data_IF_587026960851
#
_entry.id   IF_587026960851
#
_cell.length_a   1.000
_cell.length_b   1.000
_cell.length_c   1.000
_cell.angle_alpha   90.00
_cell.angle_beta   90.00
_cell.angle_gamma   90.00
#
_symmetry.space_group_name_H-M   'P 1'
#
loop_
_entity.id
_entity.type
_entity.pdbx_description
1 polymer ?
#
# COMPACT_ATOMS: atom_id res chain seq x y z
N UNK A 1 0.74 19.21 -0.18
CA UNK A 1 0.88 18.18 -0.70
C UNK A 1 2.37 17.36 -0.85
N UNK A 2 2.42 16.55 -0.81
CA UNK A 2 4.15 16.02 -0.91
C UNK A 2 4.32 16.02 -2.39
N UNK A 3 5.13 16.49 -2.68
CA UNK A 3 5.72 16.66 -4.19
C UNK A 3 5.68 15.67 -4.95
N UNK A 4 5.85 14.14 -3.74
CA UNK A 4 6.01 13.15 -4.91
C UNK A 4 4.48 12.37 -5.22
N UNK A 5 3.48 12.81 -4.11
CA UNK A 5 2.17 12.45 -4.60
C UNK A 5 1.71 12.92 -5.58
N UNK A 6 2.04 14.14 -5.85
CA UNK A 6 1.38 15.38 -6.77
C UNK A 6 1.48 14.84 -8.14
N UNK A 7 3.06 14.07 -8.03
CA UNK A 7 4.10 13.84 -9.58
C UNK A 7 3.39 12.16 -9.45
N UNK A 8 3.20 10.81 -8.53
CA UNK A 8 2.81 9.70 -8.87
C UNK A 8 1.58 9.93 -9.05
N UNK A 9 0.46 10.34 -8.39
CA UNK A 9 -1.19 10.17 -8.90
C UNK A 9 -1.16 10.60 -10.43
N UNK A 10 -0.89 11.50 -11.25
CA UNK A 10 -1.20 11.53 -12.47
C UNK A 10 -0.45 10.67 -13.24
N UNK A 11 0.78 10.23 -12.79
CA UNK A 11 1.36 8.87 -13.64
C UNK A 11 0.71 7.94 -13.88
N UNK A 12 0.46 7.37 -12.02
CA UNK A 12 0.02 5.95 -12.28
C UNK A 12 -1.43 6.31 -13.03
N UNK A 13 -2.17 7.35 -12.73
CA UNK A 13 -3.36 7.75 -13.35
C UNK A 13 -3.24 7.37 -15.13
N UNK A 14 -2.23 7.81 -15.36
CA UNK A 14 -2.08 7.99 -17.02
C UNK A 14 -1.98 6.35 -17.64
N UNK A 15 -0.50 5.94 -16.55
CA UNK A 15 -0.16 4.37 -16.63
C UNK A 15 -1.28 3.53 -16.96
N UNK A 16 -2.36 3.79 -15.70
CA UNK A 16 -3.28 2.58 -15.25
C UNK A 16 -4.95 2.96 -16.12
N UNK A 17 -5.08 4.09 -16.51
CA UNK A 17 -6.38 4.50 -17.65
C UNK A 17 -6.76 3.64 -18.35
N UNK A 18 -6.00 3.35 -19.77
CA UNK A 18 -5.85 2.03 -20.78
C UNK A 18 -6.20 0.50 -20.44
N UNK A 19 -6.42 0.91 -19.37
CA UNK A 19 -6.30 -0.88 -18.51
C UNK A 19 -7.44 -0.79 -17.53
N UNK A 20 -8.36 0.36 -17.33
CA UNK A 20 -9.37 0.61 -16.38
C UNK A 20 -10.56 -0.51 -16.48
N UNK A 21 -10.22 -0.83 -18.19
CA UNK A 21 -11.48 -1.67 -18.87
C UNK A 21 -11.32 -3.13 -18.88
N UNK A 22 -9.86 -3.75 -18.70
CA UNK A 22 -9.58 -4.94 -18.84
C UNK A 22 -9.63 -5.61 -17.36
N UNK A 23 -9.04 -7.09 -17.95
CA UNK A 23 -9.06 -7.65 -16.27
C UNK A 23 -8.19 -7.19 -14.97
N UNK A 24 -7.61 -7.24 -13.73
CA UNK A 24 -6.93 -6.04 -12.99
C UNK A 24 -5.54 -7.26 -12.91
N UNK A 25 -5.75 -8.37 -13.34
CA UNK A 25 -4.67 -8.68 -13.57
C UNK A 25 -3.68 -8.91 -14.99
N UNK A 26 -4.12 -7.71 -15.75
CA UNK A 26 -3.07 -7.35 -17.04
C UNK A 26 -2.27 -6.16 -16.64
N UNK A 27 -3.39 -5.37 -15.83
CA UNK A 27 -2.29 -4.30 -15.17
C UNK A 27 -1.27 -4.45 -14.10
N UNK A 28 -2.06 -5.41 -13.45
CA UNK A 28 -0.90 -6.04 -12.52
C UNK A 28 0.51 -7.00 -12.27
N UNK A 29 0.68 -7.64 -13.53
CA UNK A 29 0.84 -8.43 -14.65
C UNK A 29 2.62 -7.62 -14.58
N UNK A 30 1.49 -6.31 -15.61
CA UNK A 30 2.50 -5.28 -16.34
C UNK A 30 3.47 -4.27 -14.78
N UNK A 31 3.01 -3.80 -14.32
CA UNK A 31 3.71 -3.21 -12.58
C UNK A 31 4.51 -4.44 -12.46
N UNK A 32 4.18 -5.64 -11.43
CA UNK A 32 5.14 -6.47 -11.02
C UNK A 32 5.86 -6.44 -12.20
N UNK A 33 5.83 -6.21 -13.42
CA UNK A 33 7.40 -6.64 -14.47
C UNK A 33 7.97 -5.36 -14.21
N UNK A 34 7.69 -4.48 -14.27
CA UNK A 34 8.01 -2.98 -14.08
C UNK A 34 8.87 -2.80 -12.32
N UNK A 35 8.39 -3.60 -11.74
CA UNK A 35 9.04 -3.20 -10.48
C UNK A 35 10.63 -4.13 -10.65
N UNK A 36 9.85 -5.54 -10.76
CA UNK A 36 10.87 -6.41 -10.95
C UNK A 36 12.25 -5.57 -11.77
N UNK A 37 12.11 -5.64 -12.68
CA UNK A 37 13.13 -4.10 -13.75
C UNK A 37 14.11 -3.28 -12.14
N UNK A 38 13.51 -2.65 -11.85
CA UNK A 38 13.54 -1.56 -11.15
C UNK A 38 14.70 -2.20 -10.12
N UNK A 39 13.82 -3.36 -9.33
CA UNK A 39 14.41 -3.71 -8.31
C UNK A 39 16.11 -4.70 -8.40
N UNK A 40 16.16 -5.45 -10.03
CA UNK A 40 17.12 -5.71 -10.51
C UNK A 40 18.14 -4.63 -10.97
N UNK A 41 17.73 -3.80 -11.07
CA UNK A 41 18.64 -2.01 -11.31
C UNK A 41 19.43 -2.04 -10.08
N UNK A 42 18.72 -1.39 -8.80
CA UNK A 42 19.00 -1.08 -7.67
C UNK A 42 19.81 -2.20 -6.96
N UNK A 43 19.34 -3.55 -7.11
CA UNK A 43 19.97 -4.40 -6.32
C UNK A 43 21.50 -4.92 -7.27
N UNK A 44 21.86 -4.69 -8.72
CA UNK A 44 22.45 -4.90 -9.17
C UNK A 44 23.81 -3.32 -8.88
N UNK A 45 23.29 -2.22 -8.84
CA UNK A 45 23.91 -0.77 -8.11
C UNK A 45 24.47 -1.06 -7.00
N UNK A 46 23.42 -1.63 -5.82
CA UNK A 46 24.03 -1.44 -3.93
C UNK A 46 24.54 -3.05 -3.85
N UNK A 47 24.51 -4.15 -4.42
CA UNK A 47 24.51 -5.03 -3.66
C UNK A 47 26.05 -5.63 -4.17
N UNK A 48 26.96 -6.07 -3.35
CA UNK A 48 28.24 -6.22 -3.44
C UNK A 48 28.61 -7.66 -3.99
N UNK A 49 28.56 -8.31 -4.83
CA UNK A 49 28.17 -9.18 -5.72
C UNK A 49 30.21 -10.47 -4.94
N UNK A 50 30.53 -9.59 -5.44
CA UNK A 50 31.85 -10.30 -4.84
C UNK A 50 32.17 -10.38 -3.42
N UNK A 51 31.68 -9.97 -2.43
CA UNK A 51 31.46 -9.93 -1.29
C UNK A 51 30.60 -11.02 -0.64
N UNK A 52 29.77 -11.60 -1.53
CA UNK A 52 28.54 -12.25 -1.59
C UNK A 52 29.00 -13.44 -1.57
N UNK A 53 29.91 -13.52 -2.41
CA UNK A 53 30.70 -14.56 -3.33
C UNK A 53 31.49 -15.50 -2.25
N UNK A 54 32.03 -14.36 -1.40
CA UNK A 54 33.52 -15.21 -0.78
C UNK A 54 32.72 -15.81 0.78
N UNK A 55 31.76 -14.63 1.07
CA UNK A 55 30.78 -15.16 2.37
C UNK A 55 30.53 -16.56 1.99
N UNK A 56 29.70 -16.98 1.20
CA UNK A 56 28.98 -18.46 0.35
C UNK A 56 30.12 -19.23 0.51
N UNK A 57 31.55 -19.10 -0.15
CA UNK A 57 32.31 -19.66 -0.25
C UNK A 57 32.88 -20.52 1.35
N UNK A 58 32.86 -19.45 2.02
CA UNK A 58 33.46 -19.47 4.19
C UNK A 58 31.97 -20.49 4.28
N UNK A 59 31.07 -20.04 3.87
CA UNK A 59 29.64 -21.14 4.92
C UNK A 59 30.11 -22.47 3.94
N UNK A 60 30.29 -22.62 2.80
CA UNK A 60 30.75 -24.17 2.24
C UNK A 60 31.75 -24.59 2.99
N UNK A 61 33.29 -23.79 3.33
CA UNK A 61 34.33 -23.96 3.77
C UNK A 61 33.93 -25.04 5.39
N UNK A 62 33.27 -23.96 6.28
CA UNK A 62 32.74 -24.47 7.45
C UNK A 62 31.54 -26.21 7.49
N UNK A 63 31.21 -26.00 6.21
CA UNK A 63 30.12 -27.50 6.30
C UNK A 63 31.31 -28.44 6.08
N UNK A 64 32.41 -27.90 5.40
CA UNK A 64 33.00 -29.37 5.21
C UNK A 64 34.18 -29.44 6.34
N UNK A 65 34.29 -28.61 7.15
CA UNK A 65 35.22 -28.73 8.39
C UNK A 65 34.39 -29.25 9.43
N UNK A 66 32.98 -28.98 9.21
CA UNK A 66 32.26 -29.85 10.31
C UNK A 66 32.25 -31.61 9.71
N UNK A 67 32.37 -31.58 8.49
CA UNK A 67 32.39 -33.34 7.85
C UNK A 67 33.52 -33.84 8.04
N UNK A 68 34.70 -33.20 7.90
CA UNK A 68 36.13 -33.74 7.79
C UNK A 68 36.84 -33.74 9.40
N UNK A 69 36.32 -32.75 10.46
CA UNK A 69 36.10 -33.23 11.96
C UNK A 69 35.43 -33.55 12.31
N UNK A 70 34.32 -34.67 12.57
CA UNK A 70 33.22 -34.94 12.57
C UNK A 70 33.17 -35.87 14.11
N UNK A 71 34.55 -36.17 14.90
CA UNK A 71 34.80 -36.61 16.03
C UNK A 71 35.30 -35.54 17.03
N UNK A 72 35.53 -34.45 16.34
CA UNK A 72 36.17 -33.53 17.16
C UNK A 72 35.60 -32.72 17.54
N UNK A 73 34.32 -32.51 18.90
CA UNK A 73 33.23 -31.62 19.79
C UNK A 73 33.95 -29.94 19.30
N UNK A 74 34.88 -30.11 19.47
CA UNK A 74 35.37 -28.37 19.90
C UNK A 74 36.16 -27.82 18.10
N UNK A 75 36.10 -29.08 17.34
CA UNK A 75 36.26 -28.35 16.12
C UNK A 75 34.72 -28.34 15.68
N UNK A 76 34.02 -28.76 16.06
CA UNK A 76 32.59 -28.80 15.34
C UNK A 76 31.82 -27.28 16.37
N UNK A 77 32.38 -27.28 16.79
CA UNK A 77 31.47 -25.67 17.61
C UNK A 77 32.24 -25.00 17.13
N UNK A 78 33.45 -24.73 16.77
CA UNK A 78 34.19 -23.51 16.05
C UNK A 78 34.30 -23.81 15.07
N UNK A 79 33.57 -24.30 14.11
CA UNK A 79 33.17 -24.27 12.54
C UNK A 79 31.64 -23.56 12.56
N UNK A 80 30.95 -24.14 13.64
CA UNK A 80 29.04 -23.10 13.77
C UNK A 80 29.49 -21.99 13.68
N UNK A 81 31.00 -21.48 14.88
CA UNK A 81 30.21 -20.24 15.31
C UNK A 81 30.96 -19.49 14.00
N UNK A 82 32.11 -19.98 12.97
CA UNK A 82 32.30 -19.33 12.29
C UNK A 82 31.34 -19.08 10.65
N UNK A 83 30.59 -20.46 10.71
CA UNK A 83 29.57 -20.54 9.53
C UNK A 83 28.59 -19.57 10.28
N UNK A 84 27.86 -19.10 11.41
CA UNK A 84 26.89 -17.87 12.05
C UNK A 84 27.46 -16.98 11.62
N UNK A 85 28.88 -16.24 12.00
CA UNK A 85 28.98 -15.59 11.62
C UNK A 85 29.04 -14.95 10.18
N UNK A 86 29.44 -16.14 9.31
CA UNK A 86 29.45 -15.93 7.88
C UNK A 86 28.09 -15.67 7.61
N UNK A 87 27.47 -16.15 7.70
CA UNK A 87 25.69 -15.87 7.85
C UNK A 87 25.26 -14.84 8.11
N UNK A 88 25.78 -14.08 9.39
CA UNK A 88 25.23 -12.67 9.88
C UNK A 88 26.02 -12.07 8.85
N UNK A 89 27.04 -11.97 8.42
CA UNK A 89 27.42 -11.20 7.05
C UNK A 89 27.16 -11.12 6.15
N UNK A 90 26.45 -12.22 5.32
CA UNK A 90 25.79 -12.87 4.41
C UNK A 90 24.87 -12.19 4.48
N UNK A 91 23.64 -12.31 5.80
CA UNK A 91 22.47 -11.59 5.34
C UNK A 91 22.97 -9.95 5.76
N UNK A 92 23.61 -9.58 6.18
CA UNK A 92 23.92 -8.15 6.16
C UNK A 92 23.83 -7.35 4.76
N UNK A 93 24.61 -8.23 4.05
CA UNK A 93 25.15 -8.26 2.42
C UNK A 93 23.51 -7.89 1.61
N UNK A 94 22.89 -8.82 1.85
CA UNK A 94 21.54 -9.08 1.27
C UNK A 94 20.45 -8.47 1.63
N UNK A 95 20.19 -7.23 2.59
CA UNK A 95 19.84 -6.66 3.78
C UNK A 95 19.83 -5.22 3.00
N UNK A 96 21.02 -5.13 3.16
CA UNK A 96 21.76 -3.56 2.00
C UNK A 96 20.43 -3.32 0.96
N UNK A 97 20.63 -3.91 0.20
CA UNK A 97 19.95 -4.08 -1.13
C UNK A 97 18.18 -3.16 -0.97
N UNK A 98 17.42 -4.27 -0.51
CA UNK A 98 16.66 -3.86 0.41
C UNK A 98 16.05 -2.77 0.60
N UNK A 99 17.04 -2.10 1.68
CA UNK A 99 16.51 -0.52 1.82
C UNK A 99 16.66 0.41 0.76
N UNK A 100 17.39 -0.10 -0.12
CA UNK A 100 16.78 1.07 -1.17
C UNK A 100 15.34 0.55 -1.93
N UNK A 101 15.83 -0.86 -2.17
CA UNK A 101 14.26 -1.54 -2.50
C UNK A 101 12.94 -1.15 -2.39
N UNK A 102 12.72 -1.37 -0.78
CA UNK A 102 11.79 -1.07 -0.06
C UNK A 102 10.79 0.17 -0.34
N UNK A 103 11.70 1.32 -0.21
CA UNK A 103 11.24 2.53 -0.27
C UNK A 103 10.05 2.67 -1.72
N UNK A 104 11.20 2.13 -3.30
CA UNK A 104 9.83 2.51 -4.58
C UNK A 104 8.88 1.30 -4.64
N UNK A 105 9.19 0.23 -3.95
CA UNK A 105 8.12 -0.58 -3.80
C UNK A 105 7.17 0.12 -2.85
N UNK A 106 6.98 0.27 -1.54
CA UNK A 106 5.94 0.50 -0.69
C UNK A 106 5.28 2.06 -1.58
N UNK A 107 5.88 2.98 -2.20
CA UNK A 107 5.39 3.75 -3.18
C UNK A 107 4.40 2.98 -4.39
N UNK A 108 5.23 2.10 -4.84
CA UNK A 108 4.13 1.61 -5.90
C UNK A 108 3.14 1.09 -5.04
N UNK A 109 2.95 0.08 -4.59
CA UNK A 109 2.01 -0.63 -3.55
C UNK A 109 0.95 0.39 -2.72
N UNK A 110 1.73 1.06 -2.48
CA UNK A 110 0.58 3.12 -2.06
C UNK A 110 -0.61 3.35 -3.56
N UNK A 111 0.12 3.16 -4.07
CA UNK A 111 -0.82 3.41 -5.37
C UNK A 111 -1.65 2.61 -6.18
N UNK A 112 -0.73 1.09 -6.29
CA UNK A 112 -2.40 0.24 -5.84
C UNK A 112 -3.02 0.33 -5.45
N UNK A 113 -2.60 -0.24 -4.32
CA UNK A 113 -3.81 -0.26 -3.34
C UNK A 113 -5.10 0.41 -3.38
N UNK A 114 -5.67 1.57 -4.03
CA UNK A 114 -6.31 2.38 -4.25
C UNK A 114 -6.89 2.30 -5.61
N UNK A 115 -6.34 1.26 -6.46
CA UNK A 115 -6.71 1.19 -8.13
C UNK A 115 -7.36 -0.63 -7.54
N UNK A 116 -6.97 -1.08 -6.83
CA UNK A 116 -7.34 -2.58 -6.65
C UNK A 116 -7.26 -3.55 -5.62
N UNK A 117 -7.99 -2.68 -4.41
CA UNK A 117 -7.68 -3.35 -3.36
C UNK A 117 -9.32 -3.12 -2.93
N UNK A 118 -9.71 -2.02 -3.43
CA UNK A 118 -11.35 -2.03 -3.59
C UNK A 118 -12.09 -1.61 -4.61
N UNK A 119 -13.83 -2.29 -4.48
CA UNK A 119 -14.53 -2.13 -6.00
C UNK A 119 -15.26 -0.74 -5.48
N UNK A 120 -15.52 0.19 -6.45
CA UNK A 120 -16.48 1.30 -6.71
C UNK A 120 -17.85 1.07 -6.12
N UNK A 121 -18.52 1.89 -5.51
CA UNK A 121 -20.00 1.84 -5.00
C UNK A 121 -20.64 1.60 -6.17
N UNK A 122 -21.77 0.51 -5.65
CA UNK A 122 -23.08 0.07 -6.95
C UNK A 122 -24.03 1.03 -6.45
N UNK A 123 -24.90 1.36 -7.38
CA UNK A 123 -26.48 1.58 -7.40
C UNK A 123 -27.04 0.73 -6.62
N UNK A 124 -27.94 1.25 -5.79
CA UNK A 124 -28.51 0.35 -4.04
C UNK A 124 -27.93 -0.11 -3.47
N UNK A 125 -26.21 -0.11 -3.27
CA UNK A 125 -25.18 -0.35 -2.29
C UNK A 125 -25.02 0.93 -1.24
N UNK A 126 -24.96 0.10 0.03
CA UNK A 126 -24.77 1.03 1.44
C UNK A 126 -23.40 1.43 1.43
N UNK A 127 -23.11 2.38 2.18
CA UNK A 127 -21.56 2.79 2.37
C UNK A 127 -21.82 3.77 4.28
N UNK A 128 -20.68 3.40 4.78
CA UNK A 128 -20.51 4.01 6.02
C UNK A 128 -19.76 5.50 5.93
N UNK A 129 -19.64 6.24 6.04
CA UNK A 129 -19.04 7.08 6.13
C UNK A 129 -19.05 7.87 7.44
N UNK A 130 -17.25 7.53 8.21
CA UNK A 130 -16.75 8.20 9.46
C UNK A 130 -16.28 9.36 9.21
N UNK A 131 -16.50 10.21 10.03
CA UNK A 131 -15.95 11.29 10.51
C UNK A 131 -14.92 11.35 11.73
N UNK A 132 -13.43 11.01 11.92
CA UNK A 132 -12.78 10.83 13.06
C UNK A 132 -12.28 12.63 13.24
N UNK A 133 -12.92 12.69 14.88
CA UNK A 133 -12.85 14.19 14.64
C UNK A 133 -10.81 14.33 15.48
N UNK A 134 -10.23 15.30 15.34
CA UNK A 134 -9.33 15.66 15.76
C UNK A 134 -9.15 15.99 17.36
N UNK A 135 -8.90 15.40 18.27
CA UNK A 135 -8.87 15.10 19.73
C UNK A 135 -9.72 16.68 20.45
N UNK A 136 -10.48 17.48 20.53
CA UNK A 136 -11.40 18.61 20.95
C UNK A 136 -12.27 18.65 20.89
N UNK A 137 -13.33 17.59 21.70
CA UNK A 137 -14.38 18.13 21.82
C UNK A 137 -14.63 17.70 23.14
N UNK A 138 -13.55 18.57 24.08
CA UNK A 138 -13.38 18.32 25.44
C UNK A 138 -15.22 18.01 26.36
N UNK A 139 -16.03 18.32 26.06
CA UNK A 139 -17.07 18.11 26.82
C UNK A 139 -18.20 16.55 26.64
N UNK A 140 -18.17 16.03 25.59
CA UNK A 140 -18.82 14.89 24.99
C UNK A 140 -19.43 15.25 24.54
N UNK A 141 -19.92 16.79 24.09
CA UNK A 141 -21.18 17.38 23.71
C UNK A 141 -21.26 17.18 22.25
N UNK A 142 -22.33 16.88 21.67
CA UNK A 142 -22.27 16.43 19.87
C UNK A 142 -21.71 17.90 18.94
N UNK A 143 -20.76 17.81 18.59
CA UNK A 143 -20.61 18.80 17.68
C UNK A 143 -21.67 19.10 16.76
N UNK A 144 -22.03 20.52 16.23
CA UNK A 144 -22.57 20.48 15.01
C UNK A 144 -21.93 20.68 14.23
N UNK A 145 -23.06 19.33 13.10
CA UNK A 145 -22.34 19.18 11.73
C UNK A 145 -23.20 18.63 10.33
N UNK A 146 -23.25 19.95 9.78
CA UNK A 146 -23.77 19.99 7.91
C UNK A 146 -22.41 18.99 7.20
N UNK A 147 -23.59 17.82 6.67
CA UNK A 147 -23.01 16.93 5.51
C UNK A 147 -24.25 17.39 4.32
N UNK A 148 -23.36 18.08 3.28
CA UNK A 148 -23.86 18.49 1.85
C UNK A 148 -23.19 17.38 0.92
N UNK A 149 -24.59 16.93 0.43
CA UNK A 149 -24.83 15.43 -0.25
C UNK A 149 -25.36 15.96 -1.70
N UNK A 150 -24.04 15.66 -2.76
CA UNK A 150 -24.62 15.67 -4.24
C UNK A 150 -25.60 14.95 -4.58
N UNK A 151 -26.48 15.51 -5.69
CA UNK A 151 -27.71 14.45 -5.85
C UNK A 151 -26.94 13.02 -6.66
N UNK A 152 -27.31 11.93 -6.18
CA UNK A 152 -27.27 10.75 -6.54
C UNK A 152 -26.48 9.72 -5.21
N UNK A 153 -26.48 10.78 -4.52
CA UNK A 153 -25.89 9.82 -2.73
C UNK A 153 -27.00 10.57 -1.77
N UNK A 154 -27.12 9.90 -0.82
CA UNK A 154 -28.34 9.59 -0.32
C UNK A 154 -27.77 9.68 1.50
N UNK A 155 -28.16 10.05 2.34
CA UNK A 155 -27.88 9.64 3.58
C UNK A 155 -29.49 9.45 4.03
N UNK A 156 -29.15 7.62 4.79
CA UNK A 156 -30.64 7.02 5.42
C UNK A 156 -30.84 7.26 6.52
N UNK A 157 -29.69 7.97 7.37
CA UNK A 157 -29.73 8.29 8.78
C UNK A 157 -29.47 9.57 8.70
N UNK A 158 -29.91 10.05 9.83
CA UNK A 158 -28.69 11.62 10.50
C UNK A 158 -27.50 11.13 11.15
N UNK A 159 -26.67 11.93 11.47
CA UNK A 159 -26.00 11.69 11.91
C UNK A 159 -24.91 10.89 13.50
N UNK A 160 -24.56 10.13 13.61
CA UNK A 160 -24.57 9.41 14.71
C UNK A 160 -23.50 9.50 15.66
N UNK A 161 -23.28 10.33 16.47
CA UNK A 161 -22.22 10.61 17.44
C UNK A 161 -22.01 9.35 18.13
N UNK A 162 -20.58 9.02 18.24
CA UNK A 162 -19.83 8.73 19.37
C UNK A 162 -18.66 9.16 19.79
N UNK A 163 -19.20 9.83 21.38
CA UNK A 163 -18.20 10.28 22.14
C UNK A 163 -17.28 9.64 23.08
N UNK A 164 -17.37 8.32 22.89
CA UNK A 164 -15.83 7.92 23.01
C UNK A 164 -14.97 7.52 22.00
N UNK A 165 -14.94 7.76 20.85
CA UNK A 165 -14.20 7.88 19.83
C UNK A 165 -14.00 8.80 19.00
N UNK A 166 -14.62 10.03 19.76
CA UNK A 166 -14.78 11.25 18.86
C UNK A 166 -15.02 11.26 17.42
N UNK A 167 -16.03 10.28 16.78
CA UNK A 167 -16.76 10.17 15.87
C UNK A 167 -18.04 10.33 15.24
N UNK A 168 -18.08 10.57 13.88
CA UNK A 168 -19.26 10.62 13.44
C UNK A 168 -19.96 9.83 12.30
N UNK A 169 -21.00 9.35 12.13
CA UNK A 169 -21.33 7.92 11.45
C UNK A 169 -22.84 8.42 10.35
N UNK A 170 -22.44 8.11 9.26
CA UNK A 170 -23.50 8.43 8.29
C UNK A 170 -23.47 7.14 7.62
N UNK A 171 -24.81 6.75 7.24
CA UNK A 171 -24.94 5.53 6.46
C UNK A 171 -25.77 6.13 5.22
N UNK A 172 -24.66 5.68 4.09
CA UNK A 172 -25.10 6.43 2.63
C UNK A 172 -25.73 5.35 2.07
N UNK A 173 -26.74 5.81 1.08
CA UNK A 173 -26.89 4.89 0.10
C UNK A 173 -26.59 5.54 -1.40
N UNK A 174 -25.96 4.86 -2.09
CA UNK A 174 -25.36 5.27 -3.75
C UNK A 174 -26.72 4.98 -4.57
N UNK A 175 -27.07 5.85 -5.07
CA UNK A 175 -28.45 5.97 -6.34
C UNK A 175 -27.81 5.55 -7.57
N UNK A 176 -27.32 6.55 -7.74
CA UNK A 176 -26.47 6.84 -9.67
C UNK A 176 -25.17 6.97 -9.66
N UNK A 177 -24.88 6.15 -10.96
CA UNK A 177 -23.38 5.79 -11.05
C UNK A 177 -22.99 7.51 -11.51
N UNK A 178 -21.71 7.71 -10.86
CA UNK A 178 -20.96 9.09 -11.25
C UNK A 178 -19.97 9.23 -9.75
N UNK A 179 -19.33 10.42 -10.46
CA UNK A 179 -18.12 10.34 -9.16
C UNK A 179 -18.91 11.57 -8.43
N UNK A 180 -18.70 11.72 -7.20
CA UNK A 180 -19.43 12.52 -6.06
C UNK A 180 -18.12 13.49 -5.49
N UNK A 181 -18.84 14.85 -4.67
CA UNK A 181 -18.11 15.38 -3.82
C UNK A 181 -18.88 15.84 -2.65
N UNK A 182 -18.45 15.32 -1.37
CA UNK A 182 -19.36 15.35 -0.41
C UNK A 182 -18.71 16.94 0.16
N UNK A 183 -19.64 17.77 0.77
CA UNK A 183 -19.54 18.73 1.78
C UNK A 183 -19.71 18.51 3.24
N UNK A 184 -18.65 18.86 4.02
CA UNK A 184 -19.29 18.24 5.35
C UNK A 184 -18.38 20.16 6.50
N UNK A 185 -18.90 20.43 7.06
CA UNK A 185 -19.03 21.49 7.80
C UNK A 185 -19.23 20.94 9.34
N UNK A 186 -18.52 21.10 10.33
CA UNK A 186 -18.53 21.04 12.17
C UNK A 186 -18.12 22.34 12.62
N UNK A 187 -18.66 22.44 13.28
CA UNK A 187 -18.47 23.92 14.23
C UNK A 187 -18.23 25.06 13.74
N UNK A 188 -18.78 25.42 12.37
CA UNK A 188 -18.45 26.68 11.41
C UNK A 188 -17.21 26.69 10.89
N UNK A 189 -16.51 25.55 11.34
CA UNK A 189 -14.85 25.33 10.35
C UNK A 189 -15.49 25.42 9.04
N UNK A 190 -14.51 25.68 8.24
CA UNK A 190 -14.08 25.44 6.66
C UNK A 190 -14.65 24.28 6.23
N UNK A 191 -16.02 24.27 4.79
CA UNK A 191 -15.88 23.29 4.40
C UNK A 191 -14.55 22.31 4.38
N UNK A 192 -15.09 20.81 4.39
CA UNK A 192 -14.25 20.16 4.02
C UNK A 192 -14.41 18.72 2.89
N UNK A 193 -13.97 18.67 1.56
CA UNK A 193 -14.60 17.56 0.61
C UNK A 193 -14.04 16.24 1.03
N UNK A 194 -14.94 15.58 0.57
CA UNK A 194 -14.47 14.12 0.18
C UNK A 194 -14.93 13.67 -1.11
N UNK A 195 -14.17 12.60 -1.99
CA UNK A 195 -14.73 12.27 -2.70
C UNK A 195 -15.56 10.95 -2.26
N UNK A 196 -16.36 10.68 -3.19
CA UNK A 196 -16.82 8.99 -3.39
C UNK A 196 -17.07 9.01 -5.45
N UNK A 197 -17.03 7.58 -5.15
CA UNK A 197 -16.96 7.51 -6.47
C UNK A 197 -18.08 5.92 -6.67
N UNK A 198 -19.29 6.00 -7.39
CA UNK A 198 -20.33 5.00 -7.73
C UNK A 198 -20.22 4.33 -9.01
N UNK A 199 -19.34 3.41 -8.97
CA UNK A 199 -19.08 3.09 -10.66
C UNK A 199 -18.37 1.62 -10.61
N UNK A 200 -18.30 0.73 -11.56
CA UNK A 200 -18.27 -0.75 -11.73
C UNK A 200 -16.85 -0.88 -12.20
N UNK A 201 -16.29 0.40 -12.35
CA UNK A 201 -14.56 0.41 -12.79
C UNK A 201 -13.64 -0.03 -12.33
N UNK A 202 -12.44 -0.02 -12.50
CA UNK A 202 -10.70 -0.55 -11.90
C UNK A 202 -10.57 1.15 -11.94
N UNK A 203 -10.94 1.92 -10.90
CA UNK A 203 -10.33 3.49 -10.81
C UNK A 203 -9.51 3.74 -9.95
N UNK A 204 -9.26 4.77 -9.54
CA UNK A 204 -8.45 5.16 -8.02
C UNK A 204 -9.55 5.52 -7.47
N UNK A 205 -10.06 4.91 -5.94
CA UNK A 205 -11.02 4.95 -4.82
C UNK A 205 -9.94 5.87 -3.69
N UNK A 206 -10.80 6.93 -2.71
CA UNK A 206 -9.96 7.67 -1.81
C UNK A 206 -11.17 6.55 -0.77
N UNK A 207 -10.88 4.92 -0.14
CA UNK A 207 -11.23 4.70 1.29
C UNK A 207 -11.29 5.95 2.54
N UNK A 208 -10.19 6.21 2.26
CA UNK A 208 -9.59 7.14 3.32
C UNK A 208 -8.77 8.76 3.03
N UNK A 209 -9.26 9.61 3.66
CA UNK A 209 -8.69 10.92 3.79
C UNK A 209 -8.13 11.20 5.22
N UNK A 210 -7.33 11.45 5.20
CA UNK A 210 -6.27 11.94 6.69
C UNK A 210 -5.26 12.93 6.30
N UNK A 211 -5.08 13.31 7.70
CA UNK A 211 -4.30 14.65 8.16
C UNK A 211 -2.86 14.74 6.91
N UNK A 212 -2.06 15.66 7.13
CA UNK A 212 -0.69 16.27 6.30
C UNK A 212 0.12 15.79 6.93
N UNK A 213 0.40 14.85 7.65
CA UNK A 213 1.67 13.98 8.09
C UNK A 213 2.30 13.40 7.19
N UNK A 214 3.72 13.32 6.86
CA UNK A 214 4.37 12.77 5.82
C UNK A 214 4.33 10.67 5.71
N UNK A 215 4.36 10.47 6.82
CA UNK A 215 4.04 9.04 6.79
C UNK A 215 1.92 8.65 6.33
N UNK A 216 1.26 9.47 6.44
CA UNK A 216 -0.06 9.87 6.16
C UNK A 216 0.14 9.75 4.21
N UNK A 217 0.46 10.96 3.89
CA UNK A 217 0.23 10.86 2.90
C UNK A 217 1.25 10.03 1.49
N UNK A 218 2.23 9.23 2.42
CA UNK A 218 2.80 8.54 1.61
C UNK A 218 2.02 7.31 1.63
N UNK A 219 1.15 6.64 2.49
CA UNK A 219 0.38 5.15 2.56
C UNK A 219 -1.05 5.63 2.25
N UNK A 220 -1.36 6.98 2.56
CA UNK A 220 -2.78 7.75 1.59
C UNK A 220 -2.55 8.34 0.46
N UNK A 221 -2.11 8.25 -0.62
CA UNK A 221 -2.13 9.04 -1.37
C UNK A 221 -3.66 9.10 -2.45
N UNK A 222 -4.52 8.32 -2.04
CA UNK A 222 -5.64 8.22 -3.32
C UNK A 222 -6.39 10.32 -3.18
N UNK A 223 -6.27 10.96 -2.13
CA UNK A 223 -6.38 12.08 -2.17
C UNK A 223 -6.08 13.22 -1.31
N UNK A 224 -6.10 14.58 -1.76
CA UNK A 224 -5.33 15.32 -0.85
C UNK A 224 -5.25 15.42 0.20
N UNK A 225 -4.27 15.82 1.37
CA UNK A 225 -4.60 15.86 2.41
C UNK A 225 -5.47 16.77 3.23
N UNK A 226 -6.15 16.64 4.51
CA UNK A 226 -6.80 17.43 4.93
C UNK A 226 -6.17 18.66 5.34
N UNK A 227 -6.63 20.08 5.53
CA UNK A 227 -6.13 20.75 6.12
C UNK A 227 -5.11 20.80 7.26
N UNK A 228 -4.41 21.77 7.42
CA UNK A 228 -3.40 21.59 9.27
C UNK A 228 -4.48 21.90 10.32
N UNK A 229 -4.95 22.83 10.34
CA UNK A 229 -6.06 23.22 11.10
C UNK A 229 -7.14 22.65 10.98
N UNK A 230 -7.70 21.55 10.57
CA UNK A 230 -8.76 21.12 10.15
C UNK A 230 -9.47 19.90 11.95
N UNK A 231 -10.64 20.67 11.99
CA UNK A 231 -11.16 19.71 12.96
C UNK A 231 -11.41 18.07 12.51
N UNK A 232 -10.97 17.84 11.87
CA UNK A 232 -11.18 16.40 11.49
C UNK A 232 -9.80 16.04 11.44
N UNK A 233 -9.52 14.27 11.80
CA UNK A 233 -8.49 13.97 11.68
C UNK A 233 -8.42 13.03 10.07
N UNK A 234 -9.48 12.52 10.12
CA UNK A 234 -9.48 11.29 9.21
C UNK A 234 -11.18 11.20 8.73
N UNK A 235 -11.33 11.47 7.09
CA UNK A 235 -12.41 10.70 6.65
C UNK A 235 -12.64 9.62 5.76
N UNK A 236 -13.57 8.23 6.75
CA UNK A 236 -13.34 6.98 6.21
C UNK A 236 -15.03 6.80 5.00
N UNK A 237 -14.46 6.32 3.79
CA UNK A 237 -15.67 5.32 3.38
C UNK A 237 -15.89 3.80 2.98
N UNK A 238 -16.68 3.30 3.78
CA UNK A 238 -16.49 2.02 3.76
C UNK A 238 -16.32 1.37 2.16
N UNK A 239 -15.89 1.05 1.25
CA UNK A 239 -15.77 0.33 -0.26
C UNK A 239 -15.79 -0.92 0.42
N UNK A 240 -16.36 -1.84 -0.64
CA UNK A 240 -16.39 -3.42 -0.61
C UNK A 240 -14.91 -3.45 -1.29
N UNK A 241 -14.24 -4.84 -0.40
CA UNK A 241 -13.05 -5.19 -0.83
C UNK A 241 -12.89 -5.54 -2.18
N UNK A 242 -12.02 -5.71 -2.79
CA UNK A 242 -11.98 -6.26 -4.51
C UNK A 242 -11.04 -6.89 -4.18
N UNK A 243 -11.73 -8.62 -4.47
CA UNK A 243 -10.66 -9.62 -5.27
C UNK A 243 -10.83 -9.73 -6.64
N UNK A 244 -9.23 -10.62 -6.75
CA UNK A 244 -8.50 -10.50 -8.38
C UNK A 244 -8.51 -12.14 -8.50
N UNK A 245 -8.97 -12.38 -9.80
CA UNK A 245 -9.48 -13.84 -10.06
C UNK A 245 -8.47 -14.40 -10.86
N UNK A 246 -7.35 -15.37 -10.30
CA UNK A 246 -6.15 -15.59 -10.85
C UNK A 246 -6.18 -17.33 -11.07
N UNK A 247 -6.09 -17.91 -12.29
CA UNK A 247 -6.59 -19.02 -12.86
C UNK A 247 -7.68 -19.91 -12.12
N UNK A 248 -8.97 -18.88 -11.86
CA UNK A 248 -10.00 -19.22 -11.44
C UNK A 248 -10.11 -18.95 -9.78
N UNK A 249 -9.35 -18.58 -8.81
CA UNK A 249 -8.85 -18.39 -7.63
C UNK A 249 -9.31 -17.30 -7.57
N UNK A 250 -10.29 -16.83 -6.91
CA UNK A 250 -10.47 -15.50 -5.62
C UNK A 250 -9.00 -14.87 -5.05
N UNK A 251 -8.30 -13.87 -4.79
CA UNK A 251 -7.33 -13.18 -3.80
C UNK A 251 -7.12 -11.99 -3.85
N UNK A 252 -6.34 -11.63 -2.69
CA UNK A 252 -5.90 -10.02 -2.90
C UNK A 252 -5.01 -10.05 -3.82
N UNK A 253 -5.31 -8.85 -4.17
CA UNK A 253 -4.42 -8.23 -5.66
C UNK A 253 -2.61 -8.19 -5.22
N UNK A 254 -2.17 -8.11 -4.24
CA UNK A 254 -0.85 -8.35 -3.44
C UNK A 254 -0.13 -9.34 -3.20
N UNK A 255 -0.72 -10.60 -3.69
CA UNK A 255 -0.65 -12.09 -3.70
C UNK A 255 0.24 -11.85 -5.25
N UNK A 256 -0.66 -12.12 -6.17
CA UNK A 256 -0.35 -12.15 -7.50
C UNK A 256 0.87 -11.20 -7.90
N UNK A 257 0.81 -10.14 -7.15
CA UNK A 257 1.43 -8.62 -7.70
C UNK A 257 3.04 -9.17 -6.86
N UNK A 258 3.13 -9.34 -6.04
CA UNK A 258 4.38 -9.96 -5.39
C UNK A 258 5.08 -11.45 -5.83
N UNK A 259 4.04 -12.17 -6.06
CA UNK A 259 4.82 -13.41 -6.93
C UNK A 259 4.82 -13.30 -8.21
N UNK A 260 4.38 -12.78 -8.80
CA UNK A 260 4.38 -11.89 -10.22
C UNK A 260 6.03 -11.28 -10.36
N UNK A 261 5.90 -10.18 -9.22
CA UNK A 261 7.61 -9.56 -8.87
C UNK A 261 8.97 -10.94 -8.98
N UNK A 262 8.40 -11.32 -8.15
CA UNK A 262 9.27 -12.43 -7.74
C UNK A 262 9.35 -13.20 -8.70
N UNK A 263 9.01 -13.26 -9.98
CA UNK A 263 9.08 -14.48 -10.97
C UNK A 263 9.47 -13.47 -12.18
N UNK A 264 9.33 -12.78 -12.14
CA UNK A 264 10.16 -12.19 -13.16
C UNK A 264 11.39 -11.60 -12.50
N UNK A 265 12.05 -11.11 -11.88
CA UNK A 265 12.92 -11.32 -10.93
C UNK A 265 14.22 -11.96 -11.45
N UNK A 266 13.70 -13.25 -11.13
CA UNK A 266 14.24 -14.62 -11.19
C UNK A 266 14.14 -14.93 -12.51
N UNK A 267 13.40 -14.99 -13.66
CA UNK A 267 13.73 -14.76 -15.00
C UNK A 267 14.83 -14.07 -15.68
N UNK A 268 14.30 -12.62 -15.69
CA UNK A 268 15.66 -11.46 -15.67
C UNK A 268 17.11 -11.74 -14.65
N UNK A 269 17.11 -12.35 -13.62
CA UNK A 269 18.36 -12.33 -13.06
C UNK A 269 19.39 -12.51 -14.63
N UNK A 270 19.43 -13.32 -15.27
CA UNK A 270 20.24 -13.28 -16.10
C UNK A 270 20.87 -12.12 -17.15
N UNK A 271 19.70 -11.88 -17.84
CA UNK A 271 20.09 -10.69 -18.50
C UNK A 271 20.89 -9.69 -17.66
N UNK A 272 20.20 -9.10 -16.21
CA UNK A 272 21.01 -8.50 -15.38
C UNK A 272 22.02 -8.70 -15.12
N UNK A 273 22.47 -9.78 -15.67
CA UNK A 273 24.01 -10.67 -14.74
C UNK A 273 23.87 -10.10 -13.06
N UNK A 274 22.82 -10.53 -12.69
CA UNK A 274 22.50 -10.62 -11.00
C UNK A 274 22.95 -11.57 -10.37
N UNK A 275 23.10 -11.80 -9.34
CA UNK A 275 23.26 -13.31 -8.29
C UNK A 275 22.50 -12.66 -7.62
N UNK A 276 21.54 -13.53 -7.11
CA UNK A 276 20.24 -13.44 -6.71
C UNK A 276 20.01 -14.30 -5.42
#
# INVERSE_FOLDING_TARGET
MSLVNAVLRPVFDFLLAPFAALPPMVPIALVSLLVSILMLLVFKRTSNQPAMARVKQRIHAGIFEIRLFNDDLGAILRAQNRILRANLTYLRHTLWPMVFILPPVVLVMAQLQFHYAYEGLRPGQRALLEVDLARQAGSGERPQVRLDLPAGLRAETGAVWIPGESQLLWRLLAERDGDYELGLEIDGAPRISKTVRVTPKAVRLSPERVDSGFLSQLLYPAEPPLPASSPVRAIRISYPEREVSVLGYRMYWMIPFLVLSIVFAFALRGVFKVTI
#
